data_IF_591002431658
#
_entry.id   IF_591002431658
#
_cell.length_a   1.000
_cell.length_b   1.000
_cell.length_c   1.000
_cell.angle_alpha   90.00
_cell.angle_beta   90.00
_cell.angle_gamma   90.00
#
_symmetry.space_group_name_H-M   'P 1'
#
loop_
_entity.id
_entity.type
_entity.pdbx_description
1 polymer ?
#
# COMPACT_ATOMS: atom_id res chain seq x y z
N UNK A 1 -47.44 12.96 -29.06
CA UNK A 1 -47.10 12.76 -27.93
C UNK A 1 -46.03 12.50 -26.48
N UNK A 2 -46.00 11.77 -27.23
CA UNK A 2 -45.12 9.86 -26.40
C UNK A 2 -43.93 10.19 -26.24
N UNK A 3 -42.98 11.20 -26.98
CA UNK A 3 -41.52 11.05 -27.41
C UNK A 3 -40.88 12.06 -26.59
N UNK A 4 -41.53 12.55 -25.44
CA UNK A 4 -41.13 13.59 -24.66
C UNK A 4 -40.78 12.79 -23.60
N UNK A 5 -41.54 12.18 -22.77
CA UNK A 5 -41.62 11.60 -21.66
C UNK A 5 -40.91 10.14 -21.57
N UNK A 6 -40.44 9.79 -22.74
CA UNK A 6 -38.97 8.68 -22.93
C UNK A 6 -37.95 9.57 -23.01
N UNK A 7 -37.22 10.20 -23.65
CA UNK A 7 -36.19 11.07 -23.19
C UNK A 7 -36.02 11.65 -22.14
N UNK A 8 -37.01 12.20 -21.63
CA UNK A 8 -36.93 13.17 -20.27
C UNK A 8 -36.79 12.09 -18.96
N UNK A 9 -37.06 10.70 -18.93
CA UNK A 9 -36.59 9.04 -18.38
C UNK A 9 -35.81 8.77 -18.10
N UNK A 10 -35.04 8.93 -20.07
CA UNK A 10 -34.07 8.30 -20.18
C UNK A 10 -32.77 9.56 -19.22
N UNK A 11 -33.02 10.90 -19.60
CA UNK A 11 -31.93 11.87 -18.77
C UNK A 11 -32.29 11.83 -17.58
N UNK A 12 -33.09 11.45 -16.81
CA UNK A 12 -33.40 11.39 -15.43
C UNK A 12 -32.80 10.49 -15.08
N UNK A 13 -32.75 9.14 -15.56
CA UNK A 13 -32.04 7.98 -15.33
C UNK A 13 -30.56 7.92 -15.65
N UNK A 14 -30.42 9.15 -16.64
CA UNK A 14 -28.78 9.01 -16.86
C UNK A 14 -27.98 10.14 -15.25
N UNK A 15 -28.90 10.75 -15.34
CA UNK A 15 -28.45 11.78 -13.92
C UNK A 15 -28.17 10.93 -12.69
N UNK A 16 -28.95 10.57 -12.25
CA UNK A 16 -29.53 9.23 -11.09
C UNK A 16 -27.99 8.54 -11.27
N UNK A 17 -28.08 8.04 -12.34
CA UNK A 17 -26.37 6.78 -12.42
C UNK A 17 -25.33 7.80 -11.84
N UNK A 18 -25.01 8.89 -12.94
CA UNK A 18 -23.81 9.81 -12.52
C UNK A 18 -23.77 9.92 -11.29
N UNK A 19 -24.83 11.01 -10.15
CA UNK A 19 -24.66 11.19 -9.10
C UNK A 19 -23.90 9.86 -8.61
N UNK A 20 -24.74 8.60 -8.43
CA UNK A 20 -24.00 7.48 -8.06
C UNK A 20 -22.56 6.90 -8.18
N UNK A 21 -22.52 7.54 -9.81
CA UNK A 21 -21.02 7.36 -9.48
C UNK A 21 -20.28 7.87 -9.28
N UNK A 22 -20.38 9.48 -8.84
CA UNK A 22 -19.74 10.16 -8.23
C UNK A 22 -19.71 10.26 -6.66
N UNK A 23 -20.44 9.79 -5.93
CA UNK A 23 -20.86 9.28 -4.66
C UNK A 23 -20.01 7.96 -4.22
N UNK A 24 -19.55 6.79 -5.07
CA UNK A 24 -19.38 6.02 -4.63
C UNK A 24 -17.66 6.24 -5.20
N UNK A 25 -17.29 6.99 -5.80
CA UNK A 25 -16.23 7.64 -6.37
C UNK A 25 -15.48 8.57 -4.67
N UNK A 26 -16.07 9.58 -4.41
CA UNK A 26 -16.01 10.03 -3.13
C UNK A 26 -16.04 9.28 -1.99
N UNK A 27 -16.67 8.24 -2.30
CA UNK A 27 -16.70 7.18 -0.98
C UNK A 27 -14.68 6.60 -1.13
N UNK A 28 -14.63 6.27 -2.32
CA UNK A 28 -13.46 5.34 -2.35
C UNK A 28 -12.21 6.30 -2.06
N UNK A 29 -12.25 7.96 -2.52
CA UNK A 29 -11.40 8.67 -2.08
C UNK A 29 -10.96 8.79 -0.33
N UNK A 30 -12.17 9.16 -0.02
CA UNK A 30 -12.32 8.98 1.53
C UNK A 30 -11.58 7.71 2.12
N UNK A 31 -11.79 6.59 1.56
CA UNK A 31 -11.66 5.85 2.29
C UNK A 31 -9.65 5.63 1.52
N UNK A 32 -9.52 6.14 0.51
CA UNK A 32 -7.83 6.03 0.04
C UNK A 32 -7.16 6.86 1.26
N UNK A 33 -7.88 8.34 1.46
CA UNK A 33 -7.41 9.22 2.43
C UNK A 33 -7.23 8.58 3.98
N UNK A 34 -8.05 8.25 4.48
CA UNK A 34 -8.16 7.13 5.58
C UNK A 34 -7.25 6.17 5.65
N UNK A 35 -6.98 5.21 4.85
CA UNK A 35 -5.67 4.39 4.26
C UNK A 35 -4.32 5.21 4.38
N UNK A 36 -4.22 5.98 3.67
CA UNK A 36 -3.06 6.91 3.88
C UNK A 36 -3.11 7.08 5.14
N UNK A 37 -3.65 7.79 5.83
CA UNK A 37 -3.63 8.25 7.35
C UNK A 37 -3.06 7.29 8.44
N UNK A 38 -3.97 5.87 8.26
CA UNK A 38 -3.97 4.84 9.17
C UNK A 38 -2.15 4.07 8.72
N UNK A 39 -1.71 4.13 7.51
CA UNK A 39 -0.66 3.52 7.09
C UNK A 39 0.81 4.64 7.59
N UNK A 40 0.65 5.74 7.96
CA UNK A 40 1.70 6.20 8.67
C UNK A 40 2.10 6.18 10.35
N UNK A 41 0.98 5.18 10.72
CA UNK A 41 1.22 4.73 12.01
C UNK A 41 1.59 3.27 12.49
N UNK A 42 2.30 2.47 10.86
CA UNK A 42 2.87 1.24 10.67
C UNK A 42 4.29 1.39 11.58
N UNK A 43 4.55 -0.13 12.05
CA UNK A 43 5.81 0.01 13.13
C UNK A 43 6.61 -0.74 12.87
N UNK A 44 6.03 -1.68 12.26
CA UNK A 44 6.80 -2.70 12.20
C UNK A 44 6.69 -3.34 10.52
N UNK A 45 7.22 -4.50 10.16
CA UNK A 45 7.48 -4.63 8.68
C UNK A 45 6.25 -5.68 8.28
N UNK A 46 5.28 -6.28 9.34
CA UNK A 46 4.06 -7.01 9.03
C UNK A 46 2.69 -5.81 8.54
N UNK A 47 2.91 -5.08 9.76
CA UNK A 47 1.59 -3.57 9.25
C UNK A 47 2.18 -2.84 8.13
N UNK A 48 3.29 -2.71 7.49
CA UNK A 48 3.60 -2.10 6.76
C UNK A 48 3.24 -2.72 5.31
N UNK A 49 3.38 -3.85 5.34
CA UNK A 49 2.53 -5.19 4.43
C UNK A 49 1.07 -5.49 3.99
N UNK A 50 0.53 -5.36 5.19
CA UNK A 50 -0.93 -4.87 5.22
C UNK A 50 -1.30 -3.34 4.85
N UNK A 51 -0.56 -2.25 4.94
CA UNK A 51 -0.63 -1.60 4.29
C UNK A 51 -0.55 -0.92 2.80
N UNK A 52 0.07 -1.68 2.65
CA UNK A 52 0.73 -1.60 1.10
C UNK A 52 -0.57 -2.14 0.09
N UNK A 53 -0.79 -3.51 0.60
CA UNK A 53 -1.78 -4.34 -0.12
C UNK A 53 -3.03 -3.95 0.12
N UNK A 54 -3.87 -2.84 1.42
CA UNK A 54 -4.94 -2.15 1.37
C UNK A 54 -4.71 -1.16 0.09
N UNK A 55 -3.82 -0.31 0.02
CA UNK A 55 -3.25 0.71 -0.41
C UNK A 55 -3.07 1.01 -2.10
N UNK A 56 -2.17 -0.58 -2.21
CA UNK A 56 -2.66 -1.00 -3.86
C UNK A 56 -3.93 -1.69 -4.27
N UNK A 57 -4.77 -2.31 -3.34
CA UNK A 57 -5.79 -2.89 -3.53
C UNK A 57 -7.11 -1.37 -4.34
N UNK A 58 -7.03 -0.51 -3.22
CA UNK A 58 -7.68 0.87 -3.12
C UNK A 58 -7.13 1.75 -4.02
N UNK A 59 -6.10 1.82 -4.37
CA UNK A 59 -5.08 2.69 -5.71
C UNK A 59 -5.85 2.39 -7.17
N UNK A 60 -5.98 0.76 -7.40
CA UNK A 60 -6.36 0.08 -8.48
C UNK A 60 -7.94 0.30 -8.47
N UNK A 61 -9.18 0.55 -7.21
CA UNK A 61 -10.26 1.15 -7.71
C UNK A 61 -10.36 2.06 -8.30
N UNK A 62 -9.92 3.16 -7.29
CA UNK A 62 -9.56 4.58 -7.98
C UNK A 62 -9.11 4.78 -8.97
N UNK A 63 -8.58 3.61 -9.68
CA UNK A 63 -7.97 3.97 -11.39
C UNK A 63 -9.01 3.52 -12.22
N UNK A 64 -10.20 2.52 -11.86
CA UNK A 64 -10.60 2.06 -12.61
C UNK A 64 -12.86 2.81 -12.42
N UNK A 65 -12.40 3.19 -11.73
CA UNK A 65 -13.78 3.93 -11.01
C UNK A 65 -14.43 4.53 -11.97
N UNK A 66 -13.35 5.76 -12.52
CA UNK A 66 -14.09 7.04 -12.71
C UNK A 66 -13.69 7.26 -14.85
N UNK A 67 -14.45 6.36 -15.57
CA UNK A 67 -14.88 6.89 -16.56
C UNK A 67 -16.33 7.67 -16.92
N UNK A 68 -15.95 8.92 -17.14
CA UNK A 68 -16.82 9.83 -17.29
C UNK A 68 -17.70 10.26 -18.66
N UNK A 69 -18.34 9.93 -19.29
CA UNK A 69 -19.04 10.08 -20.51
C UNK A 69 -19.48 11.61 -20.62
N UNK A 70 -18.24 11.69 -21.84
CA UNK A 70 -18.31 13.36 -22.30
C UNK A 70 -19.71 14.47 -23.03
N UNK A 71 -20.70 13.39 -22.88
CA UNK A 71 -21.92 13.65 -22.97
C UNK A 71 -22.27 14.30 -21.94
N UNK A 72 -22.69 13.68 -20.85
CA UNK A 72 -22.73 14.24 -19.22
C UNK A 72 -22.17 15.79 -19.14
N UNK A 73 -21.11 15.70 -19.69
CA UNK A 73 -20.25 17.40 -19.32
C UNK A 73 -20.60 18.71 -20.27
N UNK A 74 -21.71 18.07 -21.06
CA UNK A 74 -22.67 18.61 -21.86
C UNK A 74 -23.50 19.43 -22.02
N UNK A 75 -24.25 18.73 -20.36
CA UNK A 75 -25.03 19.34 -19.87
C UNK A 75 -24.86 20.39 -19.32
N UNK A 76 -25.96 21.22 -19.19
CA UNK A 76 -25.13 23.27 -18.81
C UNK A 76 -25.50 23.51 -17.44
N UNK A 77 -24.53 22.25 -16.75
CA UNK A 77 -24.50 22.75 -14.71
C UNK A 77 -23.52 23.68 -14.81
N UNK A 78 -22.83 24.20 -14.75
CA UNK A 78 -21.59 25.18 -14.21
C UNK A 78 -21.35 24.29 -12.98
N UNK A 79 -22.09 24.17 -12.34
CA UNK A 79 -21.86 23.42 -10.80
C UNK A 79 -21.65 22.06 -10.87
N UNK A 80 -21.97 20.92 -11.95
CA UNK A 80 -21.32 20.03 -12.18
C UNK A 80 -20.12 19.86 -12.49
N UNK A 81 -19.83 20.72 -13.38
CA UNK A 81 -18.03 20.83 -13.82
C UNK A 81 -16.99 21.49 -12.79
N UNK A 82 -17.53 22.39 -11.88
CA UNK A 82 -16.82 22.77 -11.43
C UNK A 82 -16.60 21.47 -9.76
N UNK A 83 -18.08 20.66 -9.23
CA UNK A 83 -17.64 19.77 -8.67
C UNK A 83 -17.04 18.94 -9.34
N UNK A 84 -16.58 18.25 -10.31
CA UNK A 84 -16.23 17.11 -11.43
C UNK A 84 -15.22 17.91 -11.27
N UNK A 85 -13.99 18.72 -11.51
CA UNK A 85 -13.18 19.26 -12.00
C UNK A 85 -12.42 19.40 -10.31
N UNK A 86 -13.22 19.84 -9.42
CA UNK A 86 -12.37 19.57 -7.38
C UNK A 86 -12.10 18.16 -7.87
N UNK A 87 -13.35 16.60 -7.81
CA UNK A 87 -13.13 15.77 -7.38
C UNK A 87 -11.80 14.84 -8.50
N UNK A 88 -11.88 15.50 -9.25
CA UNK A 88 -10.18 14.68 -10.30
C UNK A 88 -9.19 15.23 -9.78
N UNK A 89 -9.14 16.55 -9.45
CA UNK A 89 -8.39 17.38 -8.72
C UNK A 89 -7.66 16.74 -7.40
N UNK A 90 -8.56 16.29 -6.46
CA UNK A 90 -8.62 15.34 -5.26
C UNK A 90 -8.30 13.87 -5.55
N UNK A 91 -8.45 13.51 -6.66
CA UNK A 91 -8.19 12.08 -7.27
C UNK A 91 -6.79 12.09 -7.27
N UNK A 92 -6.64 12.57 -8.16
CA UNK A 92 -5.15 12.86 -8.52
C UNK A 92 -3.80 13.51 -7.74
N UNK A 93 -4.71 14.22 -6.58
CA UNK A 93 -3.61 14.71 -5.23
C UNK A 93 -3.38 13.32 -4.63
N UNK A 94 -4.39 12.29 -4.34
CA UNK A 94 -4.48 11.43 -3.67
C UNK A 94 -3.72 10.68 -3.93
N UNK A 95 -4.16 9.98 -5.47
CA UNK A 95 -3.89 9.35 -6.13
C UNK A 95 -2.23 8.95 -6.10
N UNK A 96 -1.43 10.10 -6.04
CA UNK A 96 -0.21 10.80 -6.31
C UNK A 96 0.54 10.31 -4.86
N UNK A 97 -0.10 11.34 -3.86
CA UNK A 97 0.31 10.68 -2.25
C UNK A 97 -0.13 9.17 -1.63
N UNK A 98 -0.81 8.14 -2.20
CA UNK A 98 -0.72 7.08 -2.44
C UNK A 98 1.03 6.19 -2.75
N UNK A 99 0.80 6.67 -3.80
CA UNK A 99 1.68 6.20 -4.70
C UNK A 99 3.40 6.45 -4.30
N UNK A 100 3.11 7.66 -3.82
CA UNK A 100 4.86 8.32 -2.92
C UNK A 100 4.74 7.35 -1.12
N UNK A 101 3.38 6.99 -0.89
CA UNK A 101 3.71 6.29 0.83
C UNK A 101 4.06 4.80 0.55
N UNK A 102 3.35 4.35 -1.14
CA UNK A 102 3.32 2.82 -0.92
C UNK A 102 5.12 2.64 -1.47
N UNK A 103 5.34 3.47 -2.44
CA UNK A 103 6.99 3.39 -2.32
C UNK A 103 7.61 3.55 -1.45
N UNK A 104 7.50 4.07 -0.25
CA UNK A 104 7.63 4.59 0.73
C UNK A 104 7.78 3.25 2.05
N UNK A 105 6.64 2.81 1.81
CA UNK A 105 6.60 1.59 2.71
C UNK A 105 7.06 0.08 2.08
N UNK A 106 7.31 0.09 0.82
CA UNK A 106 8.12 -1.02 0.04
C UNK A 106 9.66 -0.80 0.65
N UNK A 107 10.22 0.52 0.57
CA UNK A 107 11.36 0.86 1.38
C UNK A 107 11.44 0.15 2.20
N UNK A 108 10.62 0.48 3.38
CA UNK A 108 11.05 -0.02 4.82
C UNK A 108 10.84 -1.16 4.73
N UNK A 109 10.12 -2.00 4.16
CA UNK A 109 9.87 -3.67 4.11
C UNK A 109 11.20 -3.64 3.26
N UNK A 110 11.85 -3.75 2.30
CA UNK A 110 12.88 -4.27 1.43
C UNK A 110 14.02 -3.96 2.57
N UNK A 111 14.16 -2.69 3.41
CA UNK A 111 15.24 -2.64 4.68
C UNK A 111 14.97 -3.45 6.08
N UNK A 112 13.98 -3.77 6.15
CA UNK A 112 14.03 -5.09 7.48
C UNK A 112 14.65 -6.17 6.84
N UNK A 113 13.82 -6.63 5.45
CA UNK A 113 14.11 -8.17 4.66
C UNK A 113 15.51 -7.89 5.00
N UNK A 114 16.75 -6.79 4.33
CA UNK A 114 18.00 -6.71 4.39
C UNK A 114 18.50 -6.88 5.69
N UNK A 115 18.04 -6.25 6.48
CA UNK A 115 18.46 -6.58 8.06
C UNK A 115 18.33 -8.19 9.07
N UNK A 116 17.24 -8.32 8.34
CA UNK A 116 17.20 -9.61 8.90
C UNK A 116 17.91 -10.69 8.36
N UNK A 117 18.13 -10.61 7.30
CA UNK A 117 19.31 -11.22 6.54
C UNK A 117 20.71 -10.98 7.03
N UNK A 118 21.05 -9.79 7.14
CA UNK A 118 22.39 -9.67 7.98
C UNK A 118 22.36 -9.90 9.54
N UNK A 119 21.68 -10.13 10.15
CA UNK A 119 21.53 -10.65 11.28
C UNK A 119 21.57 -12.23 11.54
N UNK A 120 20.73 -12.73 10.39
CA UNK A 120 21.30 -14.48 10.03
C UNK A 120 22.20 -14.35 9.63
N UNK A 121 23.45 -13.90 9.04
CA UNK A 121 24.54 -13.90 8.50
C UNK A 121 25.68 -14.06 9.83
N UNK A 122 25.23 -12.94 10.39
CA UNK A 122 26.47 -12.79 11.98
C UNK A 122 25.90 -13.88 12.79
N UNK A 123 25.10 -14.36 12.81
CA UNK A 123 24.22 -15.21 13.82
C UNK A 123 25.15 -16.56 13.38
N UNK A 124 25.22 -16.69 12.24
CA UNK A 124 25.62 -18.15 11.82
C UNK A 124 27.01 -17.89 11.76
N UNK A 125 27.95 -16.79 11.28
CA UNK A 125 29.04 -16.46 11.36
C UNK A 125 29.83 -16.62 13.11
N UNK A 126 29.04 -15.89 14.18
CA UNK A 126 28.91 -16.47 15.31
C UNK A 126 29.10 -17.83 15.81
N UNK A 127 27.97 -18.16 15.31
CA UNK A 127 28.35 -20.11 16.10
C UNK A 127 29.36 -20.81 15.18
N UNK A 128 29.46 -20.29 14.29
CA UNK A 128 30.73 -21.36 13.74
C UNK A 128 32.15 -20.78 14.65
N UNK A 129 32.36 -19.66 14.54
CA UNK A 129 33.65 -18.79 15.09
C UNK A 129 33.46 -19.50 17.02
N UNK A 130 32.34 -19.78 17.61
CA UNK A 130 32.03 -20.47 19.28
C UNK A 130 32.67 -21.73 19.08
N UNK A 131 32.02 -22.61 17.72
CA UNK A 131 32.39 -23.65 17.13
C UNK A 131 33.90 -24.19 17.16
N UNK A 132 34.72 -23.30 16.68
CA UNK A 132 36.26 -23.37 16.43
C UNK A 132 36.50 -22.90 17.83
N UNK A 133 36.27 -22.37 18.56
CA UNK A 133 37.31 -22.24 20.36
C UNK A 133 36.86 -22.88 20.48
N UNK A 134 35.48 -23.93 20.98
CA UNK A 134 35.19 -24.84 21.77
C UNK A 134 36.23 -26.08 21.04
N UNK A 135 36.60 -26.62 19.83
CA UNK A 135 37.05 -27.26 19.45
C UNK A 135 38.40 -27.33 19.92
N UNK A 136 39.30 -26.02 20.06
CA UNK A 136 40.36 -25.86 20.56
C UNK A 136 40.65 -26.02 22.09
N UNK A 137 39.37 -25.23 22.83
CA UNK A 137 39.18 -25.52 24.25
C UNK A 137 39.33 -26.52 24.54
N UNK A 138 39.10 -27.86 23.83
CA UNK A 138 38.79 -29.51 23.87
C UNK A 138 40.32 -29.84 23.69
N UNK A 139 40.54 -29.56 22.64
CA UNK A 139 42.33 -29.76 22.12
C UNK A 139 43.07 -29.43 23.26
N UNK A 140 43.24 -27.89 23.93
CA UNK A 140 43.85 -27.09 24.73
C UNK A 140 43.80 -28.50 26.06
N UNK A 141 42.44 -28.84 26.83
CA UNK A 141 42.49 -29.99 27.88
C UNK A 141 42.75 -30.91 27.55
N UNK A 142 42.21 -31.37 26.61
CA UNK A 142 42.99 -32.84 26.13
C UNK A 142 45.03 -33.24 26.33
N UNK A 143 45.67 -31.89 25.91
CA UNK A 143 47.07 -31.69 25.64
C UNK A 143 47.82 -31.18 26.96
N UNK A 144 46.24 -31.35 28.32
CA UNK A 144 47.39 -31.10 29.68
C UNK A 144 46.78 -32.21 30.38
N UNK A 145 46.38 -33.08 29.66
CA UNK A 145 46.27 -34.55 30.26
C UNK A 145 47.62 -35.50 29.81
N UNK A 146 48.49 -35.14 29.89
CA UNK A 146 49.92 -36.18 30.17
C UNK A 146 49.97 -36.22 31.37
N UNK A 147 49.66 -38.18 31.54
CA UNK A 147 50.09 -39.15 32.88
C UNK A 147 51.69 -38.58 33.09
N UNK A 148 51.47 -37.88 34.39
CA UNK A 148 52.91 -37.91 35.25
C UNK A 148 53.48 -39.82 35.09
N UNK A 149 54.43 -39.97 34.84
CA UNK A 149 55.50 -40.62 34.51
C UNK A 149 56.25 -41.14 35.73
N UNK A 150 55.87 -41.24 36.82
CA UNK A 150 56.32 -41.97 38.01
C UNK A 150 57.14 -43.63 37.56
#
# INVERSE_FOLDING_TARGET
MLRCDQVHCWLNALREMFLESISNEERLLEQLEKGLADSEKASDAEECCEHLDNLESLLEKVSKSLEVDEEILSMDESYVRDSLARLNESRQRLTDATRERIAALSRAVADCERFEKQMADIQQWSAHVSTLLDLRKSSDVSALDVPDEY
#
